data_IF_958520488448
#
_entry.id   IF_958520488448
#
_cell.length_a   1.000
_cell.length_b   1.000
_cell.length_c   1.000
_cell.angle_alpha   90.00
_cell.angle_beta   90.00
_cell.angle_gamma   90.00
#
_symmetry.space_group_name_H-M   'P 1'
#
loop_
_entity.id
_entity.type
_entity.pdbx_description
1 polymer ?
#
# COMPACT_ATOMS: atom_id res chain seq x y z
N UNK A 1 -5.33 18.53 -10.68
CA UNK A 1 -6.12 18.02 -12.13
C UNK A 1 -6.07 16.88 -12.94
N UNK A 2 -6.90 16.39 -13.69
CA UNK A 2 -7.06 14.97 -13.90
C UNK A 2 -5.51 14.70 -14.81
N UNK A 3 -4.89 15.69 -15.37
CA UNK A 3 -3.83 15.63 -16.08
C UNK A 3 -2.69 14.95 -14.56
N UNK A 4 -3.06 15.70 -13.64
CA UNK A 4 -1.63 15.33 -12.62
C UNK A 4 -2.13 14.11 -11.97
N UNK A 5 -3.28 13.41 -12.24
CA UNK A 5 -3.94 11.97 -12.16
C UNK A 5 -3.17 11.46 -12.67
N UNK A 6 -3.05 11.44 -14.13
CA UNK A 6 -2.12 10.52 -15.39
C UNK A 6 -1.21 10.37 -15.33
N UNK A 7 -0.25 11.54 -14.66
CA UNK A 7 1.16 11.72 -14.66
C UNK A 7 1.62 11.06 -13.36
N UNK A 8 1.03 10.17 -12.51
CA UNK A 8 1.37 9.95 -11.61
C UNK A 8 1.42 8.50 -11.48
N UNK A 9 0.64 7.75 -12.36
CA UNK A 9 0.28 6.45 -13.10
C UNK A 9 -0.89 5.66 -12.17
N UNK A 10 -1.58 6.62 -10.87
CA UNK A 10 -2.60 6.29 -10.15
C UNK A 10 -3.83 6.32 -11.24
N UNK A 11 -4.37 5.77 -12.54
CA UNK A 11 -5.21 5.78 -13.39
C UNK A 11 -6.68 5.28 -12.54
N UNK A 12 -7.26 5.14 -12.71
CA UNK A 12 -9.03 4.98 -11.92
C UNK A 12 -8.95 3.44 -11.87
N UNK A 13 -8.41 2.91 -13.32
CA UNK A 13 -8.31 1.94 -13.07
C UNK A 13 -7.78 0.94 -12.51
N UNK A 14 -6.39 1.31 -11.82
CA UNK A 14 -5.96 0.89 -10.94
C UNK A 14 -6.01 0.83 -9.17
N UNK A 15 -7.22 1.53 -8.72
CA UNK A 15 -7.41 1.33 -7.66
C UNK A 15 -8.16 0.41 -7.46
N UNK A 16 -9.04 -0.45 -8.06
CA UNK A 16 -9.87 -1.77 -7.75
C UNK A 16 -8.82 -2.99 -7.12
N UNK A 17 -7.84 -2.87 -8.35
CA UNK A 17 -6.79 -4.07 -7.98
C UNK A 17 -5.82 -3.44 -7.00
N UNK A 18 -5.20 -2.72 -6.27
CA UNK A 18 -5.22 -1.63 -4.97
C UNK A 18 -5.79 -1.69 -3.86
N UNK A 19 -7.26 -1.35 -3.90
CA UNK A 19 -8.15 -1.99 -2.59
C UNK A 19 -7.99 -3.43 -2.49
N UNK A 20 -7.73 -4.54 -3.63
CA UNK A 20 -8.16 -5.88 -2.96
C UNK A 20 -6.70 -6.49 -2.66
N UNK A 21 -5.17 -5.42 -3.36
CA UNK A 21 -4.23 -6.16 -2.85
C UNK A 21 -3.64 -5.65 -1.08
N UNK A 22 -4.40 -4.29 -0.82
CA UNK A 22 -4.40 -4.09 0.66
C UNK A 22 -5.28 -4.78 1.47
N UNK A 23 -6.64 -4.95 1.12
CA UNK A 23 -7.80 -6.14 1.73
C UNK A 23 -6.65 -7.74 1.81
N UNK A 24 -6.02 -7.70 0.95
CA UNK A 24 -5.83 -9.18 1.17
C UNK A 24 -4.68 -8.82 2.24
N UNK A 25 -3.57 -8.21 2.59
CA UNK A 25 -2.55 -8.41 3.25
C UNK A 25 -3.44 -7.73 4.83
N UNK A 26 -3.88 -7.54 4.53
CA UNK A 26 -4.60 -7.42 5.64
C UNK A 26 -5.61 -8.21 6.30
N UNK A 27 -5.98 -8.88 5.77
CA UNK A 27 -6.79 -10.42 6.19
C UNK A 27 -5.99 -11.35 6.62
N UNK A 28 -4.82 -11.17 5.41
CA UNK A 28 -3.77 -12.17 5.70
C UNK A 28 -3.39 -12.14 7.04
N UNK A 29 -3.23 -11.19 7.11
CA UNK A 29 -2.23 -10.80 9.14
C UNK A 29 -3.60 -11.12 10.24
N UNK A 30 -4.86 -11.46 9.31
CA UNK A 30 -5.98 -11.65 10.52
C UNK A 30 -6.18 -10.29 10.99
N UNK A 31 -6.33 -9.16 10.53
CA UNK A 31 -6.27 -7.59 11.17
C UNK A 31 -8.10 -7.63 10.04
N UNK A 32 -8.50 -6.74 11.19
CA UNK A 32 -9.84 -6.02 10.92
C UNK A 32 -9.89 -4.74 10.24
N UNK A 33 -11.18 -3.68 10.13
CA UNK A 33 -11.25 -2.23 9.86
C UNK A 33 -10.26 -1.90 10.73
N UNK A 34 -9.29 -1.58 11.57
CA UNK A 34 -8.69 -1.29 12.31
C UNK A 34 -7.52 -1.52 11.64
N UNK A 35 -6.46 -2.38 11.31
CA UNK A 35 -5.55 -2.67 10.63
C UNK A 35 -5.59 -2.10 9.74
N UNK A 36 -6.86 -2.24 8.89
CA UNK A 36 -6.98 -1.54 7.06
C UNK A 36 -6.91 -0.47 7.54
N UNK A 37 -7.71 0.43 8.55
CA UNK A 37 -7.37 1.91 8.12
C UNK A 37 -6.06 2.55 8.88
N UNK A 38 -5.34 1.79 8.90
CA UNK A 38 -3.88 2.10 10.23
C UNK A 38 -2.58 1.59 8.71
N UNK A 39 -3.00 0.78 8.19
CA UNK A 39 -2.37 0.12 6.85
C UNK A 39 -2.41 1.51 5.31
N UNK A 40 -3.94 1.52 5.04
CA UNK A 40 -4.29 2.85 4.12
C UNK A 40 -3.76 4.29 5.03
N UNK A 41 -3.61 4.31 5.81
CA UNK A 41 -3.00 5.85 6.13
C UNK A 41 -1.71 5.55 6.18
N UNK A 42 -1.00 4.41 6.47
CA UNK A 42 0.50 4.33 6.16
C UNK A 42 0.99 4.51 4.85
N UNK A 43 0.11 3.82 3.73
CA UNK A 43 -0.08 4.20 2.85
C UNK A 43 0.01 5.37 1.77
N UNK A 44 -0.83 6.53 2.18
CA UNK A 44 -1.21 7.65 2.06
C UNK A 44 -0.21 8.62 2.44
N UNK A 45 1.08 8.31 3.90
CA UNK A 45 1.42 9.02 4.80
C UNK A 45 2.92 8.93 3.50
N UNK A 46 3.38 7.91 3.34
CA UNK A 46 4.21 7.30 1.81
C UNK A 46 3.98 8.30 0.97
N UNK A 47 2.91 8.07 0.00
CA UNK A 47 2.08 9.10 -0.86
C UNK A 47 2.90 10.70 -0.93
N UNK A 48 2.14 11.10 0.06
CA UNK A 48 1.91 12.91 0.46
C UNK A 48 3.34 13.00 1.04
N UNK A 49 4.04 12.35 1.72
CA UNK A 49 5.77 12.75 1.88
C UNK A 49 6.86 13.01 0.22
N UNK A 50 6.40 11.87 -0.23
CA UNK A 50 6.99 11.67 -1.78
C UNK A 50 7.87 10.91 -1.67
N UNK A 51 8.30 10.46 -0.51
CA UNK A 51 9.78 9.72 -0.52
C UNK A 51 9.26 8.43 0.38
N UNK A 52 9.89 7.19 0.40
CA UNK A 52 9.39 6.14 1.12
C UNK A 52 10.84 6.43 2.53
N UNK A 53 9.85 6.28 3.76
CA UNK A 53 10.30 6.20 5.13
C UNK A 53 10.38 5.54 5.30
N UNK A 54 11.41 5.51 6.72
CA UNK A 54 11.26 4.28 7.51
C UNK A 54 10.41 3.84 8.43
N UNK A 55 9.95 5.07 9.06
CA UNK A 55 9.03 4.88 9.77
C UNK A 55 7.47 4.61 9.40
N UNK A 56 6.71 4.89 8.14
CA UNK A 56 6.05 4.85 7.47
C UNK A 56 6.32 3.45 7.42
N UNK A 57 6.91 2.69 6.81
CA UNK A 57 7.40 0.82 6.68
C UNK A 57 7.60 0.16 7.90
N UNK A 58 7.79 0.65 9.53
CA UNK A 58 7.54 0.02 10.62
C UNK A 58 6.17 0.04 10.93
N UNK A 59 5.24 1.53 10.35
CA UNK A 59 3.83 0.91 10.98
C UNK A 59 3.17 -0.13 9.81
N UNK A 60 3.59 -0.06 8.72
CA UNK A 60 2.97 -1.57 7.74
C UNK A 60 3.61 -3.07 8.82
N UNK A 61 4.77 -2.83 9.01
CA UNK A 61 5.45 -4.33 9.79
C UNK A 61 4.91 -4.34 10.91
N UNK A 62 4.88 -3.25 11.94
CA UNK A 62 4.09 -2.90 13.20
C UNK A 62 2.26 -3.75 12.98
N UNK A 63 1.81 -3.96 12.21
CA UNK A 63 0.56 -4.44 11.47
C UNK A 63 0.66 -6.16 10.65
N UNK A 64 2.01 -6.58 11.08
CA UNK A 64 2.07 -7.95 10.57
C UNK A 64 2.60 -7.84 8.88
N UNK A 65 2.07 -6.98 8.10
CA UNK A 65 3.15 -6.37 6.50
C UNK A 65 4.40 -6.55 6.28
N UNK A 66 5.22 -7.25 6.20
CA UNK A 66 6.57 -7.43 6.00
C UNK A 66 6.90 -6.59 4.77
N UNK A 67 6.51 -5.15 5.00
CA UNK A 67 6.35 -4.19 3.61
C UNK A 67 7.52 -4.17 3.25
N UNK A 68 9.21 -4.19 3.81
CA UNK A 68 10.34 -3.93 3.66
C UNK A 68 10.88 -5.32 2.57
N UNK A 69 10.61 -6.48 2.57
CA UNK A 69 11.05 -7.57 2.27
C UNK A 69 10.21 -8.08 0.95
N UNK A 70 8.66 -7.42 1.34
CA UNK A 70 7.93 -7.05 -0.14
C UNK A 70 8.42 -6.54 -1.00
N UNK A 71 8.67 -5.11 -0.31
CA UNK A 71 8.98 -4.23 -1.59
C UNK A 71 10.59 -4.48 -2.30
N UNK A 72 11.50 -5.06 -1.50
CA UNK A 72 12.94 -5.72 -1.91
C UNK A 72 12.53 -6.43 -2.69
N UNK A 73 11.73 -7.57 -2.58
CA UNK A 73 11.60 -8.66 -3.26
C UNK A 73 10.91 -8.67 -4.70
N UNK A 74 10.11 -7.03 -4.75
CA UNK A 74 9.23 -6.07 -5.88
C UNK A 74 11.12 -5.77 -6.85
N UNK A 75 11.85 -5.29 -6.14
CA UNK A 75 13.00 -4.65 -6.65
C UNK A 75 14.25 -5.26 -7.15
N UNK A 76 14.19 -6.55 -6.85
CA UNK A 76 15.19 -7.67 -6.91
C UNK A 76 16.26 -7.07 -6.03
N UNK A 77 16.29 -6.43 -4.91
CA UNK A 77 17.46 -6.06 -3.97
C UNK A 77 17.47 -6.51 -2.85
N UNK A 78 18.25 -6.31 -1.61
CA UNK A 78 18.20 -6.97 -0.36
C UNK A 78 17.50 -5.90 0.06
N UNK A 79 17.06 -6.67 1.31
CA UNK A 79 15.99 -5.75 1.97
C UNK A 79 17.27 -4.43 2.77
N UNK A 80 17.74 -5.02 3.07
CA UNK A 80 19.49 -4.21 3.75
C UNK A 80 19.84 -2.87 2.59
N UNK A 81 19.86 -2.98 1.29
CA UNK A 81 20.34 -1.96 0.32
C UNK A 81 19.18 -1.40 0.49
N UNK A 82 17.63 -1.86 0.36
CA UNK A 82 16.50 -1.13 0.02
C UNK A 82 16.36 0.00 1.18
N UNK A 83 16.77 -0.40 2.92
CA UNK A 83 16.68 0.66 3.73
C UNK A 83 18.06 1.70 3.59
N UNK A 84 19.02 1.44 3.21
CA UNK A 84 19.86 2.25 2.69
C UNK A 84 19.62 3.23 1.99
N UNK A 85 19.31 2.93 1.05
CA UNK A 85 18.41 3.47 -0.07
C UNK A 85 17.80 4.52 0.60
N UNK A 86 16.93 4.24 1.16
CA UNK A 86 15.46 5.17 1.46
C UNK A 86 16.00 6.11 2.85
N UNK A 87 16.71 5.90 3.68
CA UNK A 87 17.80 6.66 4.72
C UNK A 87 18.80 7.15 4.23
N UNK A 88 19.09 7.14 2.77
CA UNK A 88 19.43 8.65 1.85
C UNK A 88 18.61 9.35 1.20
N UNK A 89 17.30 9.14 1.41
CA UNK A 89 16.33 9.76 0.74
C UNK A 89 16.31 9.55 -0.95
N UNK A 90 16.73 8.17 -1.26
CA UNK A 90 16.51 8.41 -2.77
C UNK A 90 15.81 7.93 -3.14
N UNK A 91 14.90 7.08 -2.53
CA UNK A 91 13.65 6.34 -3.21
C UNK A 91 12.18 7.29 -2.95
N UNK A 92 12.06 7.47 -4.36
CA UNK A 92 11.18 8.03 -4.41
C UNK A 92 9.52 7.63 -4.16
N UNK A 93 8.69 7.33 -3.96
CA UNK A 93 7.27 7.56 -3.19
C UNK A 93 6.29 6.86 -4.72
N UNK A 94 6.46 7.58 -5.44
CA UNK A 94 6.13 7.39 -7.23
C UNK A 94 6.31 6.32 -7.56
N UNK A 95 7.57 5.57 -7.34
CA UNK A 95 8.63 5.31 -7.91
C UNK A 95 8.20 3.63 -7.11
N UNK A 96 8.16 3.42 -6.14
CA UNK A 96 7.72 2.33 -5.16
C UNK A 96 6.33 2.21 -4.49
N UNK A 97 5.85 3.14 -4.25
CA UNK A 97 4.11 2.79 -3.97
C UNK A 97 3.73 1.67 -4.86
N UNK A 98 3.34 1.82 -5.83
CA UNK A 98 2.73 1.00 -6.84
C UNK A 98 3.34 -0.66 -6.96
N UNK A 99 4.82 -0.45 -6.56
CA UNK A 99 5.48 -1.99 -6.52
C UNK A 99 5.17 -2.33 -5.40
N UNK A 100 5.28 -1.80 -4.29
CA UNK A 100 5.00 -2.41 -2.80
C UNK A 100 3.19 -2.53 -2.57
N UNK A 101 2.34 -1.97 -3.06
CA UNK A 101 0.80 -2.37 -3.36
C UNK A 101 0.71 -3.74 -4.52
N UNK A 102 1.37 -3.59 -5.52
CA UNK A 102 1.41 -4.89 -5.81
C UNK A 102 2.55 -6.41 -5.55
N UNK A 103 3.21 -5.97 -4.73
CA UNK A 103 4.12 -6.97 -4.34
C UNK A 103 2.65 -7.51 -2.82
N UNK A 104 2.22 -6.60 -2.26
CA UNK A 104 0.87 -6.81 -1.20
C UNK A 104 0.23 -7.71 -2.07
N UNK A 105 0.09 -7.61 -3.23
CA UNK A 105 -1.34 -8.05 -3.85
C UNK A 105 -1.07 -9.54 -3.98
N UNK A 106 0.08 -9.62 -4.64
CA UNK A 106 0.69 -10.79 -5.00
C UNK A 106 1.44 -11.77 -4.09
N UNK A 107 1.90 -11.19 -2.72
CA UNK A 107 2.06 -12.25 -1.47
C UNK A 107 0.77 -12.66 -1.00
N UNK A 108 0.36 -12.03 -1.03
CA UNK A 108 -1.40 -11.97 -0.26
C UNK A 108 -2.72 -12.98 -0.96
N UNK A 109 -2.52 -12.96 -2.40
CA UNK A 109 -3.35 -13.40 -3.05
C UNK A 109 -4.37 -14.56 -2.99
N UNK A 110 -5.47 -14.24 -2.70
CA UNK A 110 -6.72 -15.20 -2.40
C UNK A 110 -7.10 -15.26 -0.55
N UNK A 111 -5.83 -14.20 0.14
CA UNK A 111 -6.44 -14.00 1.43
C UNK A 111 -7.40 -14.02 2.22
N UNK A 112 -8.48 -13.24 0.93
CA UNK A 112 -10.16 -12.35 1.33
C UNK A 112 -11.03 -13.53 0.87
N UNK A 113 -10.53 -14.42 0.11
CA UNK A 113 -11.62 -15.66 -0.79
C UNK A 113 -12.28 -16.31 0.49
N UNK A 114 -11.64 -16.54 1.46
CA UNK A 114 -12.20 -17.40 2.49
C UNK A 114 -13.05 -15.99 3.75
N UNK A 115 -13.03 -14.95 3.46
CA UNK A 115 -13.94 -13.66 4.42
C UNK A 115 -15.06 -13.22 3.71
N UNK A 116 -15.82 -13.80 3.24
CA UNK A 116 -17.02 -13.77 2.74
C UNK A 116 -17.42 -12.15 3.19
N UNK A 117 -18.74 -11.63 3.38
CA UNK A 117 -19.13 -10.41 3.70
C UNK A 117 -18.71 -9.35 4.42
N UNK A 118 -17.84 -9.58 5.57
CA UNK A 118 -17.08 -8.81 6.00
C UNK A 118 -15.80 -7.89 5.56
N UNK A 119 -15.44 -8.77 4.40
CA UNK A 119 -14.76 -8.27 3.52
C UNK A 119 -15.00 -7.42 2.46
N UNK A 120 -16.42 -7.48 2.02
CA UNK A 120 -16.90 -6.76 1.17
C UNK A 120 -17.22 -5.48 1.60
N UNK A 121 -17.64 -5.33 3.41
CA UNK A 121 -17.93 -3.78 3.98
C UNK A 121 -16.76 -3.21 4.02
N UNK A 122 -15.56 -3.88 4.75
CA UNK A 122 -13.56 -3.39 3.67
C UNK A 122 -13.63 -2.82 2.58
N UNK A 123 -14.14 -3.63 1.87
CA UNK A 123 -13.61 -2.66 0.73
C UNK A 123 -14.22 -2.05 0.13
N UNK A 124 -15.17 -1.61 0.64
CA UNK A 124 -15.88 0.40 0.29
C UNK A 124 -15.89 1.16 1.25
N UNK A 125 -15.23 0.52 2.66
CA UNK A 125 -14.52 1.48 3.57
C UNK A 125 -12.61 1.72 3.02
N UNK A 126 -11.99 0.67 2.45
CA UNK A 126 -10.78 1.39 1.80
C UNK A 126 -10.91 1.91 0.57
N UNK A 127 -12.22 1.55 -0.32
CA UNK A 127 -12.29 2.37 -1.25
C UNK A 127 -12.88 4.04 -1.49
N UNK A 128 -13.46 4.39 -0.44
CA UNK A 128 -13.43 5.23 0.62
C UNK A 128 -12.54 6.04 1.11
N UNK A 129 -12.01 5.23 1.74
CA UNK A 129 -10.34 5.98 2.24
C UNK A 129 -9.48 6.48 1.35
N UNK A 130 -9.16 5.24 -0.02
CA UNK A 130 -8.35 5.63 -0.81
C UNK A 130 -8.77 6.85 -1.90
N UNK A 131 -10.34 6.92 -2.00
CA UNK A 131 -10.94 7.98 -2.84
C UNK A 131 -10.63 9.02 -1.98
N UNK A 132 -10.99 9.11 -0.90
CA UNK A 132 -10.99 10.60 -0.21
C UNK A 132 -9.77 11.35 -0.10
N UNK A 133 -8.27 9.99 0.83
CA UNK A 133 -7.29 10.51 0.64
C UNK A 133 -6.23 10.93 -0.41
N UNK A 134 -6.91 9.89 -2.04
CA UNK A 134 -5.88 10.43 -2.96
C UNK A 134 -6.33 11.38 -3.84
N UNK A 135 -8.39 11.42 -3.86
CA UNK A 135 -8.99 12.39 -4.75
C UNK A 135 -8.88 13.50 -4.09
N UNK A 136 -8.61 13.81 -3.07
CA UNK A 136 -8.59 15.72 -2.09
C UNK A 136 -6.78 16.13 -2.64
N UNK A 137 -5.99 15.45 -2.97
CA UNK A 137 -5.01 15.69 -3.34
C UNK A 137 -4.92 16.31 -5.24
N UNK A 138 -5.99 16.25 -5.31
CA UNK A 138 -5.75 17.35 -6.70
C UNK A 138 -7.11 18.38 -7.08
#
# INVERSE_FOLDING_TARGET
SAKSLLAMGISAEQVIPDIQAVGNAVAAVGGGEEALKGVSMALGQINTSGKLNAQDMMQLTSRGIAAWDILANKMGISTEELRKQSEQGKIMASQVLPLLIQGMGEKYAGATDKLGKSFTGMTSTLKDFISSTLGELT
#
